data_IF_536632175312
#
_entry.id   IF_536632175312
#
_cell.length_a   1.000
_cell.length_b   1.000
_cell.length_c   1.000
_cell.angle_alpha   90.00
_cell.angle_beta   90.00
_cell.angle_gamma   90.00
#
_symmetry.space_group_name_H-M   'P 1'
#
loop_
_entity.id
_entity.type
_entity.pdbx_description
1 polymer ?
#
# COMPACT_ATOMS: atom_id res chain seq x y z
N UNK A 1 -11.79 14.00 4.21
CA UNK A 1 -11.23 15.14 4.36
C UNK A 1 -10.17 15.67 4.92
N UNK A 2 -10.04 14.73 6.62
CA UNK A 2 -9.17 14.92 7.38
C UNK A 2 -7.38 13.81 7.25
N UNK A 3 -7.69 13.42 6.17
CA UNK A 3 -6.55 12.25 6.24
C UNK A 3 -5.65 12.64 5.50
N UNK A 4 -6.30 12.68 3.75
CA UNK A 4 -5.67 13.55 2.44
C UNK A 4 -5.94 14.51 2.09
N UNK A 5 -6.80 15.68 2.99
CA UNK A 5 -6.84 16.98 2.42
C UNK A 5 -7.29 17.19 0.94
N UNK A 6 -8.07 16.26 0.90
CA UNK A 6 -8.41 16.27 -0.70
C UNK A 6 -10.05 17.47 -0.79
N UNK A 7 -10.18 17.93 -1.95
CA UNK A 7 -10.82 18.80 -2.15
C UNK A 7 -12.34 17.96 -2.67
N UNK A 8 -13.06 18.77 -2.67
CA UNK A 8 -15.02 18.05 -3.38
C UNK A 8 -14.65 17.13 -3.99
N UNK A 9 -13.72 17.37 -5.46
CA UNK A 9 -14.03 16.73 -6.66
C UNK A 9 -13.13 15.19 -6.56
N UNK A 10 -11.88 15.35 -5.42
CA UNK A 10 -11.51 13.82 -5.08
C UNK A 10 -12.06 13.14 -3.81
N UNK A 11 -12.82 13.39 -3.89
CA UNK A 11 -13.41 12.51 -2.52
C UNK A 11 -14.91 11.63 -3.04
N UNK A 12 -14.70 10.12 -2.17
CA UNK A 12 -15.40 9.61 -3.00
C UNK A 12 -17.07 9.68 -2.69
N UNK A 13 -17.81 9.64 -3.79
CA UNK A 13 -19.67 9.69 -2.94
C UNK A 13 -19.70 8.75 -2.19
N UNK A 14 -20.22 8.90 -0.86
CA UNK A 14 -21.01 7.89 0.23
C UNK A 14 -21.40 6.29 -0.42
N UNK A 15 -22.09 6.80 -1.85
CA UNK A 15 -23.47 5.18 -2.04
C UNK A 15 -21.80 4.51 -3.02
N UNK A 16 -20.83 5.13 -3.26
CA UNK A 16 -19.79 3.91 -3.60
C UNK A 16 -19.39 2.80 -2.57
N UNK A 17 -19.53 3.02 -1.48
CA UNK A 17 -19.06 2.02 -0.63
C UNK A 17 -20.15 1.33 -0.74
N UNK A 18 -21.50 1.31 -0.56
CA UNK A 18 -22.69 0.39 -0.93
C UNK A 18 -22.20 -0.28 -1.98
N UNK A 19 -22.23 0.34 -3.17
CA UNK A 19 -21.91 -0.55 -4.25
C UNK A 19 -20.72 -1.43 -3.90
N UNK A 20 -19.57 -0.89 -3.68
CA UNK A 20 -18.41 -1.50 -3.89
C UNK A 20 -18.84 -2.87 -3.00
N UNK A 21 -19.29 -3.00 -1.50
CA UNK A 21 -19.59 -3.57 -0.66
C UNK A 21 -20.69 -4.88 -1.81
N UNK A 22 -21.34 -4.24 -2.49
CA UNK A 22 -22.70 -4.90 -2.73
C UNK A 22 -22.12 -5.95 -4.21
N UNK A 23 -21.03 -6.00 -5.03
CA UNK A 23 -20.33 -5.95 -6.00
C UNK A 23 -18.54 -7.39 -5.51
N UNK A 24 -18.97 -7.43 -4.13
CA UNK A 24 -18.23 -8.27 -3.91
C UNK A 24 -16.66 -7.41 -3.49
N UNK A 25 -16.70 -6.28 -3.16
CA UNK A 25 -15.56 -5.80 -2.54
C UNK A 25 -15.31 -5.16 -1.28
N UNK A 26 -14.62 -4.69 0.06
CA UNK A 26 -14.74 -4.54 1.19
C UNK A 26 -15.04 -3.20 1.88
N UNK A 27 -15.99 -3.01 2.89
CA UNK A 27 -15.86 -2.02 3.33
C UNK A 27 -15.45 -2.41 4.13
N UNK A 28 -14.62 -1.63 5.75
CA UNK A 28 -14.08 -2.52 7.00
C UNK A 28 -13.88 -0.99 7.84
N UNK A 29 -14.55 -1.00 9.22
CA UNK A 29 -14.14 0.54 9.54
C UNK A 29 -13.66 -0.06 11.31
N UNK A 30 -12.95 0.48 11.47
CA UNK A 30 -12.31 1.03 12.90
C UNK A 30 -13.06 1.67 13.95
N UNK A 31 -13.58 1.39 15.04
CA UNK A 31 -13.80 2.12 15.91
C UNK A 31 -13.48 2.52 17.41
N UNK A 32 -13.61 2.98 18.08
CA UNK A 32 -13.60 2.71 19.61
C UNK A 32 -14.88 3.44 20.18
N UNK A 33 -14.55 3.11 21.33
CA UNK A 33 -15.93 2.93 22.35
C UNK A 33 -15.21 3.68 23.71
N UNK A 34 -16.07 5.02 24.38
CA UNK A 34 -15.38 5.22 25.53
C UNK A 34 -15.12 4.22 26.32
N UNK A 35 -14.62 4.70 27.33
CA UNK A 35 -14.17 3.43 28.07
C UNK A 35 -15.35 3.08 29.59
N UNK A 36 -15.98 4.13 29.84
CA UNK A 36 -17.43 4.36 30.63
C UNK A 36 -18.29 4.05 30.09
N UNK A 37 -18.45 3.43 28.35
CA UNK A 37 -19.88 3.41 28.56
C UNK A 37 -20.19 1.98 28.05
N UNK A 38 -21.69 1.62 28.39
CA UNK A 38 -22.32 0.48 28.66
C UNK A 38 -22.36 -0.55 27.21
N UNK A 39 -22.17 -1.76 27.35
CA UNK A 39 -21.74 -2.53 26.07
C UNK A 39 -22.72 -2.18 24.85
N UNK A 40 -23.73 -1.30 25.39
CA UNK A 40 -25.04 -1.36 24.40
C UNK A 40 -25.33 0.12 24.50
N UNK A 41 -25.24 0.53 23.11
CA UNK A 41 -26.12 1.77 22.83
C UNK A 41 -24.52 3.07 23.25
N UNK A 42 -23.51 3.01 23.44
CA UNK A 42 -22.92 4.20 23.30
C UNK A 42 -22.87 4.35 21.89
N UNK A 43 -21.99 5.76 21.65
CA UNK A 43 -21.74 6.06 19.91
C UNK A 43 -20.12 5.46 19.82
N UNK A 44 -20.01 4.60 18.91
CA UNK A 44 -18.76 4.41 18.32
C UNK A 44 -18.22 5.37 17.64
N UNK A 45 -16.98 6.10 17.85
CA UNK A 45 -16.31 6.74 16.76
C UNK A 45 -15.36 5.57 15.99
N UNK A 46 -15.91 6.10 14.77
CA UNK A 46 -15.05 5.70 13.78
C UNK A 46 -13.74 6.53 13.84
N UNK A 47 -12.30 5.22 13.88
CA UNK A 47 -10.73 5.68 13.69
C UNK A 47 -10.30 5.44 12.32
N UNK A 48 -10.93 4.72 11.63
CA UNK A 48 -10.15 4.15 10.46
C UNK A 48 -10.89 3.47 9.83
N UNK A 49 -10.64 3.46 8.43
CA UNK A 49 -11.10 2.56 7.29
C UNK A 49 -10.56 1.71 6.32
N UNK A 50 -11.08 0.71 5.74
CA UNK A 50 -10.41 0.37 4.41
C UNK A 50 -11.94 -0.03 3.62
N UNK A 51 -11.49 0.39 2.45
CA UNK A 51 -12.18 0.00 1.41
C UNK A 51 -11.83 -0.57 0.38
N UNK A 52 -11.95 -1.62 -0.68
CA UNK A 52 -11.73 -2.58 -1.65
C UNK A 52 -12.55 -2.80 -2.96
N UNK A 53 -12.67 -3.30 -4.31
CA UNK A 53 -13.59 -3.18 -5.30
C UNK A 53 -12.63 -4.77 -5.51
N UNK A 54 -13.59 -5.69 -6.44
CA UNK A 54 -13.39 -6.92 -6.70
C UNK A 54 -12.81 -6.29 -8.44
N UNK A 55 -11.88 -7.44 -8.95
CA UNK A 55 -11.28 -6.77 -10.45
C UNK A 55 -10.99 -8.83 -10.76
N UNK A 56 -10.38 -8.74 -11.86
CA UNK A 56 -10.31 -9.88 -12.29
C UNK A 56 -8.80 -9.74 -13.28
N UNK A 57 -7.72 -10.48 -13.23
CA UNK A 57 -6.68 -10.38 -13.97
C UNK A 57 -6.68 -11.16 -15.33
N UNK A 58 -6.52 -10.76 -16.57
CA UNK A 58 -6.14 -11.66 -17.40
C UNK A 58 -5.02 -12.18 -17.37
N UNK A 59 -5.35 -14.20 -17.39
CA UNK A 59 -4.36 -14.86 -17.32
C UNK A 59 -3.43 -15.35 -18.34
N UNK A 60 -3.07 -14.56 -19.27
CA UNK A 60 -2.44 -14.81 -20.46
C UNK A 60 -0.65 -14.27 -19.26
N UNK A 61 -1.04 -13.31 -18.40
CA UNK A 61 0.38 -13.09 -17.30
C UNK A 61 0.72 -14.49 -16.44
N UNK A 62 -0.19 -15.56 -15.98
CA UNK A 62 0.30 -16.12 -15.29
C UNK A 62 -0.25 -17.45 -15.87
N UNK A 63 -0.40 -18.05 -17.05
CA UNK A 63 -0.32 -19.60 -17.69
C UNK A 63 -1.90 -20.20 -17.22
N UNK A 64 -2.78 -19.56 -16.58
CA UNK A 64 -4.26 -20.54 -16.68
C UNK A 64 -4.96 -19.61 -17.44
N UNK A 65 -6.40 -20.79 -17.70
CA UNK A 65 -7.50 -20.41 -18.72
C UNK A 65 -8.42 -19.59 -17.97
N UNK A 66 -8.28 -19.28 -16.85
CA UNK A 66 -9.50 -18.70 -15.88
C UNK A 66 -8.66 -17.01 -15.65
N UNK A 67 -9.78 -16.15 -15.29
CA UNK A 67 -9.50 -15.01 -14.86
C UNK A 67 -9.01 -14.84 -12.82
N UNK A 68 -8.06 -14.83 -13.47
CA UNK A 68 -7.45 -14.39 -11.85
C UNK A 68 -8.26 -13.15 -10.80
N UNK A 69 -9.47 -14.05 -9.97
CA UNK A 69 -10.03 -12.62 -9.13
C UNK A 69 -9.12 -11.93 -8.22
N UNK A 70 -9.18 -11.14 -7.72
CA UNK A 70 -8.20 -10.06 -6.87
C UNK A 70 -9.20 -8.94 -6.25
N UNK A 71 -8.34 -8.23 -5.38
CA UNK A 71 -8.99 -7.23 -4.80
C UNK A 71 -8.36 -5.83 -4.98
N UNK A 72 -8.48 -4.72 -5.68
CA UNK A 72 -7.94 -3.58 -5.44
C UNK A 72 -8.27 -3.25 -4.16
N UNK A 73 -7.38 -2.85 -3.00
CA UNK A 73 -7.56 -1.86 -1.69
C UNK A 73 -7.16 -0.51 -2.45
N UNK A 74 -8.90 0.00 -2.24
CA UNK A 74 -8.76 1.08 -3.05
C UNK A 74 -8.20 2.36 -2.07
N UNK A 75 -9.12 2.23 -0.96
CA UNK A 75 -8.64 3.44 0.29
C UNK A 75 -8.44 2.77 1.61
N UNK A 76 -7.32 3.31 2.35
CA UNK A 76 -6.88 2.92 4.00
C UNK A 76 -6.95 4.03 4.31
N UNK A 77 -7.16 4.61 5.54
CA UNK A 77 -7.12 5.86 6.35
C UNK A 77 -7.38 5.74 7.80
N UNK A 78 -6.85 5.95 8.31
CA UNK A 78 -7.07 5.93 10.06
C UNK A 78 -6.68 7.76 10.32
N UNK A 79 -7.46 8.31 11.52
CA UNK A 79 -7.51 9.53 11.55
C UNK A 79 -6.08 9.43 12.24
N UNK A 80 -5.63 11.18 12.07
CA UNK A 80 -4.14 11.61 13.04
C UNK A 80 -3.98 11.09 14.19
N UNK A 81 -4.99 11.44 15.25
CA UNK A 81 -5.22 10.88 16.98
C UNK A 81 -4.37 9.23 17.20
N UNK A 82 -5.05 8.09 16.08
CA UNK A 82 -4.83 7.22 15.98
C UNK A 82 -3.67 5.99 15.15
N UNK A 83 -3.09 7.37 14.48
CA UNK A 83 -1.49 6.91 13.60
C UNK A 83 -0.80 6.21 14.24
N UNK A 84 0.06 5.31 13.78
CA UNK A 84 1.17 4.56 14.74
C UNK A 84 0.58 3.53 15.56
N UNK A 85 -0.98 3.76 15.70
CA UNK A 85 -1.26 2.08 16.70
C UNK A 85 -1.86 1.15 16.20
N UNK A 86 -1.22 0.80 15.46
CA UNK A 86 -0.89 -0.50 14.30
C UNK A 86 -3.03 -0.60 13.94
N UNK A 87 -3.44 0.06 14.00
CA UNK A 87 -4.95 0.24 13.11
C UNK A 87 -4.61 -0.19 11.48
N UNK A 88 -3.99 0.84 10.89
CA UNK A 88 -3.84 0.36 9.52
C UNK A 88 -3.45 -0.71 9.45
N UNK A 89 -2.49 -1.76 9.82
CA UNK A 89 -2.23 -3.19 9.67
C UNK A 89 -3.45 -3.89 9.93
N UNK A 90 -3.77 -3.92 11.25
CA UNK A 90 -5.18 -4.34 11.79
C UNK A 90 -6.64 -4.54 10.30
N UNK A 91 -6.34 -3.32 9.78
CA UNK A 91 -7.06 -3.02 8.89
C UNK A 91 -7.09 -4.19 7.75
N UNK A 92 -5.79 -4.09 7.08
CA UNK A 92 -5.06 -4.94 6.36
C UNK A 92 -5.35 -5.94 6.50
N UNK A 93 -5.27 -6.91 7.60
CA UNK A 93 -5.50 -8.19 8.37
C UNK A 93 -6.75 -8.27 8.07
N UNK A 94 -7.83 -7.98 8.67
CA UNK A 94 -9.46 -7.78 8.35
C UNK A 94 -9.63 -8.50 6.74
N UNK A 95 -8.87 -7.41 6.08
CA UNK A 95 -9.56 -7.50 4.18
C UNK A 95 -8.44 -9.06 4.46
N UNK A 96 -7.65 -9.33 4.32
CA UNK A 96 -6.65 -10.37 4.10
C UNK A 96 -7.80 -11.55 4.63
N UNK A 97 -8.07 -12.06 5.81
CA UNK A 97 -8.43 -13.00 6.42
C UNK A 97 -10.11 -13.00 5.70
N UNK A 98 -10.84 -12.12 5.37
CA UNK A 98 -12.13 -12.14 4.75
C UNK A 98 -11.93 -12.68 3.12
N UNK A 99 -10.89 -12.10 2.74
CA UNK A 99 -10.80 -12.28 0.87
C UNK A 99 -10.04 -13.68 1.05
N UNK A 100 -9.67 -14.43 1.89
CA UNK A 100 -9.32 -15.66 2.07
C UNK A 100 -10.13 -16.72 2.27
N UNK A 101 -10.92 -16.48 2.88
CA UNK A 101 -12.48 -17.01 3.01
C UNK A 101 -13.16 -16.98 1.88
N UNK A 102 -12.90 -16.42 1.36
CA UNK A 102 -13.67 -16.51 -0.45
C UNK A 102 -12.66 -17.00 -1.31
N UNK A 103 -11.81 -17.48 -1.21
CA UNK A 103 -10.95 -18.09 -1.99
C UNK A 103 -10.06 -16.51 -2.66
N UNK A 104 -9.96 -15.81 -2.57
CA UNK A 104 -9.05 -14.50 -2.93
C UNK A 104 -7.82 -14.34 -2.89
N UNK A 105 -7.00 -14.90 -3.31
CA UNK A 105 -5.31 -14.73 -2.77
C UNK A 105 -4.30 -13.83 -3.29
N UNK A 106 -5.26 -12.71 -4.11
CA UNK A 106 -4.34 -11.45 -4.42
C UNK A 106 -4.92 -10.02 -3.95
N UNK A 107 -4.23 -9.43 -3.27
CA UNK A 107 -4.91 -8.23 -3.45
C UNK A 107 -3.68 -6.80 -3.93
N UNK A 108 -4.06 -6.16 -4.08
CA UNK A 108 -3.30 -4.88 -4.98
C UNK A 108 -4.04 -3.82 -4.33
N UNK A 109 -2.68 -2.75 -4.77
CA UNK A 109 -3.09 -1.07 -4.24
C UNK A 109 -1.94 -0.10 -4.66
N UNK A 110 -2.17 0.78 -4.53
CA UNK A 110 -1.08 1.66 -5.28
C UNK A 110 -0.36 2.41 -3.77
N UNK A 111 0.85 2.74 -4.45
CA UNK A 111 1.70 3.67 -3.33
C UNK A 111 2.53 4.54 -3.26
N UNK A 112 2.56 6.30 -2.93
CA UNK A 112 3.59 7.04 -3.21
C UNK A 112 5.05 5.99 -3.22
N UNK A 113 6.09 6.18 -4.13
CA UNK A 113 7.30 5.32 -4.35
C UNK A 113 8.03 6.08 -2.99
N UNK A 114 7.72 7.67 -2.26
CA UNK A 114 8.74 8.52 -1.68
C UNK A 114 7.78 8.18 -0.16
N UNK A 115 6.73 7.35 0.09
CA UNK A 115 6.19 7.71 1.61
C UNK A 115 6.71 6.42 2.26
N UNK A 116 8.05 6.59 2.89
CA UNK A 116 8.88 5.83 3.48
C UNK A 116 8.06 4.93 4.48
N UNK A 117 7.10 5.56 5.40
CA UNK A 117 6.35 4.96 6.30
C UNK A 117 5.23 3.65 5.75
N UNK A 118 5.08 4.14 4.38
CA UNK A 118 3.55 3.53 3.51
C UNK A 118 4.77 2.25 3.09
N UNK A 119 5.49 2.43 2.67
CA UNK A 119 6.56 1.36 1.95
C UNK A 119 7.37 0.37 3.23
N UNK A 120 7.33 0.62 4.21
CA UNK A 120 7.63 0.10 5.53
C UNK A 120 6.79 -1.10 5.81
N UNK A 121 4.96 -0.40 5.63
CA UNK A 121 3.99 -1.20 6.59
C UNK A 121 3.78 -1.89 5.11
N UNK A 122 3.84 -1.84 3.89
CA UNK A 122 3.08 -2.44 2.60
C UNK A 122 4.60 -4.10 2.62
N UNK A 123 5.94 -3.62 2.32
CA UNK A 123 6.68 -4.50 2.37
C UNK A 123 7.30 -5.12 3.50
N UNK A 124 7.83 -4.56 4.57
CA UNK A 124 8.25 -4.71 5.66
C UNK A 124 7.45 -5.70 6.52
N UNK A 125 6.50 -5.30 6.67
CA UNK A 125 5.25 -5.77 7.65
C UNK A 125 4.29 -6.15 7.17
N UNK A 126 3.73 -6.09 5.82
CA UNK A 126 2.64 -7.14 5.39
C UNK A 126 3.13 -8.28 4.44
N UNK A 127 4.44 -7.84 3.89
CA UNK A 127 5.13 -8.71 2.96
C UNK A 127 4.81 -8.71 1.41
N UNK A 128 4.25 -7.38 0.82
CA UNK A 128 3.96 -7.31 -0.43
C UNK A 128 5.10 -7.04 -1.17
N UNK A 129 5.07 -7.56 -2.29
CA UNK A 129 6.34 -7.46 -3.50
C UNK A 129 5.84 -6.53 -4.35
N UNK A 130 6.32 -5.46 -4.84
CA UNK A 130 6.23 -4.63 -5.98
C UNK A 130 7.16 -4.71 -7.31
N UNK A 131 6.98 -5.21 -8.41
CA UNK A 131 7.55 -5.31 -10.05
C UNK A 131 7.09 -3.90 -11.42
N UNK A 132 6.19 -3.22 -11.11
CA UNK A 132 5.76 -2.22 -11.96
C UNK A 132 5.52 -0.98 -11.03
N UNK A 133 5.68 0.31 -11.83
CA UNK A 133 5.68 1.69 -11.36
C UNK A 133 5.04 2.12 -12.64
N UNK A 134 4.12 3.20 -12.20
CA UNK A 134 3.40 3.99 -12.91
C UNK A 134 3.49 5.50 -12.75
N UNK A 135 3.99 6.40 -13.45
CA UNK A 135 3.89 7.68 -13.67
C UNK A 135 2.85 8.37 -13.57
N UNK A 136 2.58 9.41 -12.98
CA UNK A 136 1.96 10.35 -12.63
C UNK A 136 0.13 9.53 -12.68
N UNK A 137 -0.29 8.42 -12.17
CA UNK A 137 -0.95 7.48 -12.05
C UNK A 137 -2.50 8.23 -12.33
N UNK A 138 -2.84 9.09 -11.10
CA UNK A 138 -4.14 9.92 -11.19
C UNK A 138 -3.88 10.76 -11.09
N UNK A 139 -2.95 11.42 -12.23
CA UNK A 139 -3.05 13.03 -12.78
C UNK A 139 -2.56 13.77 -11.45
N UNK A 140 -3.24 14.87 -11.78
CA UNK A 140 -3.13 16.22 -10.95
C UNK A 140 -4.05 15.51 -9.50
N UNK A 141 -3.59 15.81 -8.44
CA UNK A 141 -4.02 15.26 -7.20
C UNK A 141 -4.20 16.49 -6.26
N UNK A 142 -5.34 17.14 -5.40
CA UNK A 142 -5.47 18.21 -4.60
C UNK A 142 -5.24 17.43 -3.23
N UNK A 143 -4.54 16.25 -3.08
CA UNK A 143 -4.01 15.50 -1.97
C UNK A 143 -2.68 16.82 -1.15
N UNK A 144 -2.82 16.87 -0.01
CA UNK A 144 -1.75 17.87 0.63
C UNK A 144 -0.13 16.87 0.86
N UNK A 145 -0.24 15.70 0.88
CA UNK A 145 0.75 14.18 0.92
C UNK A 145 1.49 14.39 -0.37
N UNK A 146 0.71 14.98 -1.69
CA UNK A 146 1.76 15.06 -2.65
C UNK A 146 2.87 16.31 -2.86
N UNK A 147 2.34 16.96 -2.65
CA UNK A 147 2.94 18.17 -2.17
C UNK A 147 3.31 18.69 -3.63
N UNK A 148 2.55 18.67 -4.48
CA UNK A 148 2.40 19.43 -5.68
C UNK A 148 3.13 18.56 -6.96
N UNK A 149 3.93 17.08 -6.98
CA UNK A 149 4.32 16.22 -7.18
C UNK A 149 3.39 15.61 -8.28
N UNK A 150 3.98 14.98 -9.20
CA UNK A 150 3.00 13.71 -10.06
C UNK A 150 3.10 12.83 -9.04
N UNK A 151 1.69 12.35 -9.39
CA UNK A 151 1.42 11.21 -8.46
C UNK A 151 1.67 9.53 -9.12
N UNK A 152 3.11 9.68 -9.25
CA UNK A 152 3.88 8.39 -9.13
C UNK A 152 3.59 7.29 -8.17
N UNK A 153 3.50 6.17 -8.94
CA UNK A 153 2.89 4.94 -7.71
C UNK A 153 3.60 3.85 -8.19
N UNK A 154 3.88 2.91 -7.08
CA UNK A 154 4.54 1.31 -6.93
C UNK A 154 2.90 0.61 -6.69
N UNK A 155 2.62 0.06 -7.52
CA UNK A 155 2.29 -1.37 -7.35
C UNK A 155 2.69 -2.28 -6.87
N UNK A 156 1.53 -2.36 -5.45
CA UNK A 156 1.48 -3.40 -4.39
C UNK A 156 1.37 -4.24 -4.84
N UNK A 157 1.94 -5.59 -4.83
CA UNK A 157 1.12 -7.08 -4.83
C UNK A 157 1.23 -7.94 -3.35
N UNK A 158 -0.01 -7.91 -3.18
CA UNK A 158 -0.33 -9.01 -1.74
C UNK A 158 -0.67 -10.64 -2.15
N UNK A 159 0.49 -11.41 -2.20
CA UNK A 159 0.04 -12.50 -2.35
C UNK A 159 -0.65 -13.54 -0.73
N UNK A 160 -1.36 -13.05 -0.53
CA UNK A 160 -1.89 -13.50 0.96
C UNK A 160 -1.97 -15.23 1.48
N UNK A 161 -1.37 -15.68 0.48
CA UNK A 161 -1.27 -17.46 0.86
C UNK A 161 -0.41 -17.31 0.65
N UNK A 162 1.06 -16.82 0.49
CA UNK A 162 2.06 -17.65 0.08
C UNK A 162 2.84 -17.42 1.35
N UNK A 163 4.21 -18.28 1.14
CA UNK A 163 4.51 -19.19 1.88
C UNK A 163 5.33 -17.49 3.04
N UNK A 164 6.08 -16.35 1.96
CA UNK A 164 6.10 -15.26 2.70
C UNK A 164 6.21 -14.81 2.91
N UNK A 165 4.49 -14.62 2.49
CA UNK A 165 3.68 -13.65 3.46
C UNK A 165 3.22 -14.24 4.86
N UNK A 166 2.77 -15.90 4.86
CA UNK A 166 2.93 -16.26 6.04
C UNK A 166 3.94 -16.33 7.02
N UNK A 167 5.39 -16.27 7.09
CA UNK A 167 6.76 -15.71 7.40
C UNK A 167 6.44 -14.69 7.88
N UNK A 168 6.09 -13.76 7.18
CA UNK A 168 6.49 -11.95 7.65
C UNK A 168 5.77 -11.98 8.49
N UNK A 169 3.98 -12.74 8.73
CA UNK A 169 2.69 -12.14 9.42
C UNK A 169 2.83 -12.63 11.04
N UNK A 170 3.56 -14.05 10.79
CA UNK A 170 3.39 -14.83 12.42
C UNK A 170 4.73 -14.65 12.63
N UNK A 171 6.12 -13.81 12.29
CA UNK A 171 7.19 -13.91 12.69
C UNK A 171 7.99 -14.97 12.67
N UNK A 172 8.07 -15.72 11.67
CA UNK A 172 8.83 -17.55 11.67
C UNK A 172 9.69 -16.88 10.60
N UNK A 173 10.79 -17.57 10.41
CA UNK A 173 12.32 -17.73 9.49
C UNK A 173 11.77 -17.71 8.50
N UNK A 174 12.56 -16.72 7.42
CA UNK A 174 11.86 -16.65 5.94
C UNK A 174 13.44 -15.83 5.62
N UNK A 175 14.09 -17.04 5.02
CA UNK A 175 15.28 -16.66 3.94
C UNK A 175 14.57 -15.71 2.98
N UNK A 176 15.39 -14.02 2.85
CA UNK A 176 15.04 -13.38 1.79
C UNK A 176 16.05 -13.40 0.70
N UNK A 177 15.53 -13.46 -0.76
CA UNK A 177 16.31 -13.70 -1.27
C UNK A 177 17.85 -12.85 -1.74
N UNK A 178 18.74 -12.95 -2.34
CA UNK A 178 20.01 -12.48 -2.58
C UNK A 178 19.40 -10.57 -3.17
N UNK A 179 20.36 -9.80 -2.35
CA UNK A 179 19.69 -8.50 -2.54
C UNK A 179 20.51 -7.54 -4.04
N UNK A 180 20.05 -7.63 -5.02
CA UNK A 180 20.99 -7.14 -6.53
C UNK A 180 20.85 -5.10 -6.40
N UNK A 181 19.70 -5.02 -5.85
CA UNK A 181 19.78 -3.40 -6.43
C UNK A 181 19.31 -3.04 -4.92
N UNK A 182 19.66 -1.74 -4.28
CA UNK A 182 19.32 -0.69 -3.36
C UNK A 182 18.82 0.38 -4.03
N UNK A 183 17.30 1.26 -3.62
CA UNK A 183 16.75 2.59 -3.94
C UNK A 183 16.13 3.25 -2.80
N UNK A 184 17.37 4.05 -2.69
CA UNK A 184 16.94 4.61 -1.34
C UNK A 184 16.31 6.10 -1.41
N UNK A 185 15.16 6.47 -0.28
CA UNK A 185 14.48 7.48 -0.44
C UNK A 185 14.99 8.09 0.41
N UNK A 186 15.05 9.72 0.91
CA UNK A 186 15.89 10.33 1.62
C UNK A 186 14.96 10.63 2.74
N UNK A 187 15.39 10.58 4.20
CA UNK A 187 14.35 11.02 5.22
C UNK A 187 13.43 12.33 4.94
N UNK A 188 14.13 13.28 4.41
CA UNK A 188 13.99 14.70 4.25
C UNK A 188 12.55 14.87 3.03
N UNK A 189 12.55 13.90 2.49
CA UNK A 189 11.80 13.94 1.02
C UNK A 189 10.28 14.79 1.83
N UNK A 190 10.03 14.18 2.54
CA UNK A 190 8.66 14.66 3.38
C UNK A 190 8.69 16.01 4.00
N UNK A 191 9.90 16.63 4.14
CA UNK A 191 9.59 17.88 4.38
C UNK A 191 9.98 18.91 3.55
N UNK A 192 10.80 18.25 2.43
CA UNK A 192 10.69 19.19 1.07
C UNK A 192 9.22 19.25 0.43
N UNK A 193 8.53 18.22 0.48
CA UNK A 193 7.46 18.02 -0.19
C UNK A 193 6.30 18.88 0.36
N UNK A 194 6.62 19.29 1.64
CA UNK A 194 5.88 20.28 2.24
C UNK A 194 6.21 21.88 2.58
N UNK A 195 7.22 21.83 2.09
CA UNK A 195 8.10 23.54 1.45
C UNK A 195 8.23 23.73 -0.01
N UNK A 196 7.93 25.00 -0.10
CA UNK A 196 7.90 25.93 -1.61
C UNK A 196 9.37 25.66 -2.17
N UNK A 197 10.09 25.97 -1.73
CA UNK A 197 11.54 25.90 -2.01
C UNK A 197 11.93 24.30 -1.90
N UNK A 198 11.70 23.65 -1.31
CA UNK A 198 12.03 21.68 -1.10
C UNK A 198 11.32 20.87 -2.30
N UNK A 199 10.53 21.37 -3.06
CA UNK A 199 9.94 20.71 -4.00
C UNK A 199 10.60 20.32 -4.96
N UNK A 200 11.54 21.26 -5.26
CA UNK A 200 12.33 20.82 -6.60
C UNK A 200 13.20 19.68 -6.12
N UNK A 201 13.97 19.42 -5.03
CA UNK A 201 14.60 18.31 -4.54
C UNK A 201 13.71 17.70 -4.70
N UNK A 202 12.72 17.11 -4.24
CA UNK A 202 11.52 16.45 -3.52
C UNK A 202 11.64 15.47 -5.34
N UNK A 203 11.29 16.66 -6.60
CA UNK A 203 10.90 15.94 -7.80
C UNK A 203 11.66 15.61 -8.01
N UNK A 204 13.48 15.87 -8.03
CA UNK A 204 14.94 15.14 -8.22
C UNK A 204 14.33 13.80 -8.18
N UNK A 205 14.62 13.88 -6.90
CA UNK A 205 14.43 12.29 -6.45
C UNK A 205 13.39 11.58 -6.70
N UNK A 206 12.28 12.11 -7.19
CA UNK A 206 11.28 11.02 -7.38
C UNK A 206 11.52 10.81 -8.79
N UNK A 207 11.88 11.65 -9.77
CA UNK A 207 13.37 11.45 -11.10
C UNK A 207 13.68 10.14 -11.60
N UNK A 208 14.64 10.33 -10.24
CA UNK A 208 15.81 9.77 -10.34
C UNK A 208 15.42 8.10 -9.72
N UNK A 209 14.47 8.31 -9.01
CA UNK A 209 14.18 6.86 -8.11
C UNK A 209 12.85 6.05 -9.20
N UNK A 210 12.31 6.98 -9.74
CA UNK A 210 11.49 6.52 -10.90
C UNK A 210 12.02 5.61 -12.26
N UNK A 211 13.41 6.47 -12.91
CA UNK A 211 14.22 5.91 -13.77
C UNK A 211 15.29 4.28 -12.94
N UNK A 212 15.43 4.85 -11.99
CA UNK A 212 15.52 3.30 -11.45
C UNK A 212 14.88 1.91 -11.14
N UNK A 213 13.99 2.40 -10.62
CA UNK A 213 12.95 1.52 -10.39
C UNK A 213 12.21 0.48 -12.01
N UNK A 214 11.99 1.43 -12.87
CA UNK A 214 11.57 1.37 -14.31
C UNK A 214 12.87 0.19 -15.12
N UNK A 215 13.96 0.56 -14.88
CA UNK A 215 15.59 -0.40 -14.76
C UNK A 215 15.23 -1.20 -14.30
N UNK A 216 14.88 -1.48 -13.16
CA UNK A 216 15.11 -2.91 -11.93
C UNK A 216 14.36 -3.53 -13.03
N UNK A 217 12.82 -3.27 -12.69
CA UNK A 217 11.21 -4.06 -13.17
C UNK A 217 11.82 -4.44 -14.71
N UNK A 218 12.62 -3.55 -15.49
CA UNK A 218 12.86 -4.04 -17.15
C UNK A 218 13.67 -5.76 -16.53
N UNK A 219 14.78 -5.95 -15.66
CA UNK A 219 15.68 -6.42 -15.45
C UNK A 219 15.22 -7.78 -15.12
N UNK A 220 13.70 -7.85 -14.63
CA UNK A 220 13.19 -8.49 -13.69
C UNK A 220 13.42 -9.18 -12.53
N UNK A 221 13.60 -7.99 -11.61
CA UNK A 221 14.16 -7.60 -10.86
C UNK A 221 12.49 -7.02 -9.82
N UNK A 222 12.29 -7.22 -8.39
CA UNK A 222 11.21 -6.92 -8.02
C UNK A 222 11.81 -6.10 -6.46
N UNK A 223 11.12 -5.01 -6.14
CA UNK A 223 11.22 -4.66 -4.67
C UNK A 223 10.37 -5.70 -3.47
N UNK A 224 11.58 -6.48 -2.96
CA UNK A 224 10.94 -7.52 -2.05
C UNK A 224 11.36 -7.17 -0.68
N UNK A 225 12.27 -6.16 -0.44
CA UNK A 225 12.72 -5.57 1.11
C UNK A 225 12.37 -4.25 0.88
N UNK A 226 11.91 -3.74 2.49
CA UNK A 226 12.36 -2.27 3.00
C UNK A 226 12.98 -2.21 4.15
N UNK A 227 13.88 -2.06 4.14
CA UNK A 227 14.87 -1.58 5.81
C UNK A 227 14.90 0.44 5.83
N UNK A 228 14.42 1.05 7.01
CA UNK A 228 14.94 1.98 7.42
C UNK A 228 16.26 2.15 8.26
N UNK A 229 17.26 3.07 7.53
CA UNK A 229 18.17 3.16 7.87
C UNK A 229 18.46 3.65 9.57
N UNK A 230 20.09 3.66 10.28
CA UNK A 230 20.21 4.94 11.50
C UNK A 230 19.51 6.66 11.30
N UNK A 231 19.93 6.81 9.79
CA UNK A 231 19.92 8.00 9.85
C UNK A 231 18.50 8.63 9.44
N UNK A 232 17.79 7.38 8.70
CA UNK A 232 16.18 7.25 9.30
C UNK A 232 15.94 7.21 7.24
N UNK A 233 16.73 7.09 6.33
CA UNK A 233 16.45 6.99 5.34
C UNK A 233 16.06 5.27 4.19
N UNK A 234 14.48 5.72 3.70
CA UNK A 234 13.93 4.24 3.10
C UNK A 234 14.68 3.67 2.39
N UNK A 235 15.04 2.22 2.61
CA UNK A 235 15.99 1.61 1.29
C UNK A 235 14.47 0.83 0.58
N UNK A 236 14.54 0.48 -0.63
CA UNK A 236 14.13 -0.69 -1.25
C UNK A 236 15.04 -1.66 -1.65
N UNK A 237 14.69 -2.40 -1.34
CA UNK A 237 15.62 -3.53 -1.55
C UNK A 237 14.80 -4.93 -2.61
N UNK A 238 15.57 -4.82 -4.05
CA UNK A 238 15.00 -5.60 -5.13
C UNK A 238 16.06 -6.56 -5.46
N UNK A 239 15.38 -7.88 -5.67
CA UNK A 239 16.06 -8.95 -5.92
C UNK A 239 15.08 -10.01 -7.38
N UNK A 240 15.21 -10.95 -7.86
CA UNK A 240 14.95 -11.71 -8.78
C UNK A 240 14.09 -12.30 -8.42
N UNK A 241 12.73 -12.83 -8.67
CA UNK A 241 11.50 -13.06 -8.28
C UNK A 241 11.26 -14.68 -8.62
N UNK A 242 12.62 -15.50 -9.03
CA UNK A 242 12.50 -16.87 -9.16
C UNK A 242 12.18 -17.58 -7.86
N UNK A 243 12.71 -17.18 -6.68
CA UNK A 243 13.01 -17.47 -5.71
C UNK A 243 12.06 -17.03 -4.71
N UNK A 244 10.95 -16.34 -5.06
CA UNK A 244 9.99 -16.05 -4.08
C UNK A 244 8.78 -16.83 -3.74
N UNK A 245 8.48 -18.02 -4.36
CA UNK A 245 7.20 -19.38 -4.37
C UNK A 245 5.90 -18.44 -4.33
N UNK A 246 5.39 -16.88 -5.02
CA UNK A 246 4.50 -16.75 -4.98
C UNK A 246 3.78 -16.73 -6.26
N UNK A 247 4.13 -17.49 -7.23
CA UNK A 247 3.45 -18.31 -8.31
C UNK A 247 3.57 -19.15 -8.31
#
# INVERSE_FOLDING_TARGET
>A
METWGYNDGDVIPRRLFIVAQRIGGQVVGAFVRPAEAPVSGAPETMVGFAMSLPGAKPQKAFGAAEPLPYLHSHMLAVTPAWRNAGIGRKLKLLQRDEALSRGIKLMEWTFDPLEIKNAFLNIHRLGVIVRSYTQNFYGVSSSRLQGGLPTDRLHAEWWMDSDRVKAILNGSPYTPPEIQETIVVPKQVSDWKASATGVARAMEVQAKNRQRFQEAFARGLAAVGFRVDQDGNGAFELARLENLGVL
#
